data_IF_483294913490
#
_entry.id   IF_483294913490
#
_cell.length_a   1.000
_cell.length_b   1.000
_cell.length_c   1.000
_cell.angle_alpha   90.00
_cell.angle_beta   90.00
_cell.angle_gamma   90.00
#
_symmetry.space_group_name_H-M   'P 1'
#
loop_
_entity.id
_entity.type
_entity.pdbx_description
1 polymer ?
#
# COMPACT_ATOMS: atom_id res chain seq x y z
N UNK A 1 14.07 23.42 17.28
CA UNK A 1 12.92 23.38 16.79
C UNK A 1 12.80 21.92 16.40
N UNK A 2 11.86 21.45 16.57
CA UNK A 2 11.21 20.10 16.40
C UNK A 2 10.34 19.96 14.54
N UNK A 3 11.33 19.39 13.79
CA UNK A 3 10.85 19.57 12.49
C UNK A 3 9.34 18.48 12.52
N UNK A 4 8.62 19.11 12.30
CA UNK A 4 7.50 18.46 12.25
C UNK A 4 7.37 17.32 11.29
N UNK A 5 7.96 16.16 10.76
CA UNK A 5 7.64 15.01 9.94
C UNK A 5 6.67 15.97 8.96
N UNK A 6 6.06 16.29 7.81
CA UNK A 6 5.06 15.53 7.70
C UNK A 6 4.54 14.01 7.67
N UNK A 7 3.08 14.00 8.74
CA UNK A 7 2.69 12.94 8.11
C UNK A 7 2.72 12.23 6.93
N UNK A 8 2.65 11.61 6.09
CA UNK A 8 2.86 11.28 5.09
C UNK A 8 2.26 10.26 5.02
N UNK A 9 0.71 10.23 5.11
CA UNK A 9 -0.03 9.19 4.91
C UNK A 9 0.37 9.09 3.40
N UNK A 10 0.04 7.97 3.49
CA UNK A 10 -0.16 6.68 1.79
C UNK A 10 -1.38 6.08 2.16
N UNK A 11 -2.39 6.44 0.53
CA UNK A 11 -3.26 5.36 0.80
C UNK A 11 -2.91 3.93 0.24
N UNK A 12 -1.53 3.55 -0.30
CA UNK A 12 -0.66 2.17 -0.14
C UNK A 12 -0.98 1.59 0.79
N UNK A 13 -2.29 0.11 0.90
CA UNK A 13 -2.00 -1.34 1.86
C UNK A 13 -1.42 -2.41 1.08
N UNK A 14 -1.12 -3.17 1.89
CA UNK A 14 -0.78 -4.44 1.46
C UNK A 14 -1.91 -5.14 0.66
N UNK A 15 -1.54 -5.13 -0.85
CA UNK A 15 -2.51 -5.59 -1.98
C UNK A 15 -3.21 -7.22 -1.11
N UNK A 16 -2.42 -7.63 -0.36
CA UNK A 16 -2.99 -9.57 -0.25
C UNK A 16 -4.06 -9.70 1.58
N UNK A 17 -3.36 -8.54 2.38
CA UNK A 17 -4.39 -8.94 3.52
C UNK A 17 -4.72 -7.46 3.57
N UNK A 18 -4.87 -6.66 3.04
CA UNK A 18 -5.62 -5.05 3.04
C UNK A 18 -5.19 -4.20 4.35
N UNK A 19 -4.06 -4.50 5.58
CA UNK A 19 -4.04 -4.10 6.37
C UNK A 19 -3.38 -2.75 5.68
N UNK A 20 -2.87 -1.68 7.16
CA UNK A 20 -1.82 -0.87 6.48
C UNK A 20 -0.62 -1.13 6.91
N UNK A 21 0.05 -0.62 6.14
CA UNK A 21 1.91 -1.00 6.16
C UNK A 21 2.43 0.01 6.97
N UNK A 22 3.61 -0.85 7.87
CA UNK A 22 4.54 -0.27 8.52
C UNK A 22 5.96 0.42 8.01
N UNK A 23 6.87 1.32 8.61
CA UNK A 23 7.76 1.28 7.93
C UNK A 23 7.64 2.26 6.67
N UNK A 24 6.71 3.32 6.11
CA UNK A 24 5.90 3.82 5.56
C UNK A 24 7.18 5.25 4.96
N UNK A 25 7.70 4.52 3.35
CA UNK A 25 8.33 5.99 2.64
C UNK A 25 7.46 6.27 1.66
N UNK A 26 7.26 7.68 1.61
CA UNK A 26 6.72 8.57 0.04
C UNK A 26 8.38 9.55 -0.13
N UNK A 27 8.68 9.22 -1.09
CA UNK A 27 10.31 10.09 -1.13
C UNK A 27 9.35 10.85 -2.42
N UNK A 28 9.91 11.92 -2.85
CA UNK A 28 9.87 12.96 -3.36
C UNK A 28 11.03 12.56 -4.55
N UNK A 29 10.68 11.93 -5.63
CA UNK A 29 11.38 11.49 -7.23
C UNK A 29 12.39 12.63 -8.00
N UNK A 30 11.29 13.54 -8.38
CA UNK A 30 11.38 14.51 -9.42
C UNK A 30 10.40 15.21 -9.30
N UNK A 31 10.06 15.97 -10.32
CA UNK A 31 9.17 16.98 -11.06
C UNK A 31 9.10 16.05 -12.55
N UNK A 32 7.89 16.13 -13.18
CA UNK A 32 7.61 15.52 -14.59
C UNK A 32 7.56 16.83 -14.80
N UNK A 33 6.62 17.94 -14.30
CA UNK A 33 6.60 19.20 -14.66
C UNK A 33 6.61 20.29 -13.61
N UNK A 34 6.73 21.62 -14.02
CA UNK A 34 6.99 22.26 -13.05
C UNK A 34 6.01 22.01 -11.49
N UNK A 35 4.96 21.77 -11.90
CA UNK A 35 3.73 21.96 -10.83
C UNK A 35 3.28 20.30 -10.48
N UNK A 36 4.01 18.90 -11.29
CA UNK A 36 3.47 17.80 -11.16
C UNK A 36 4.52 16.94 -10.55
N UNK A 37 4.38 16.58 -9.18
CA UNK A 37 5.28 16.05 -8.41
C UNK A 37 4.98 14.23 -8.85
N UNK A 38 6.55 13.82 -9.09
CA UNK A 38 6.52 12.24 -8.93
C UNK A 38 7.17 12.07 -7.55
N UNK A 39 5.98 10.91 -7.29
CA UNK A 39 6.55 10.44 -5.90
C UNK A 39 6.34 8.78 -5.94
N UNK A 40 7.49 8.23 -4.51
CA UNK A 40 7.52 7.07 -4.33
C UNK A 40 6.78 6.52 -3.14
N UNK A 41 5.97 5.72 -3.46
CA UNK A 41 5.01 5.26 -2.01
C UNK A 41 5.71 3.95 -1.80
N UNK A 42 6.17 3.77 -0.45
CA UNK A 42 6.41 2.26 0.01
C UNK A 42 5.88 2.19 1.66
N UNK A 43 5.97 1.05 1.55
CA UNK A 43 5.43 0.28 3.18
C UNK A 43 5.81 -1.33 3.07
N UNK A 44 6.05 -1.68 4.07
CA UNK A 44 5.71 -3.01 4.83
C UNK A 44 4.80 -3.71 5.56
N UNK A 45 4.52 -4.75 4.76
CA UNK A 45 3.61 -5.70 5.50
C UNK A 45 4.24 -6.57 6.21
N UNK A 46 4.29 -7.30 7.86
CA UNK A 46 5.34 -8.09 8.47
C UNK A 46 5.07 -9.19 8.00
N UNK A 47 3.71 -9.74 7.36
CA UNK A 47 3.81 -10.73 6.47
C UNK A 47 3.77 -11.32 5.36
N UNK A 48 3.60 -10.26 4.23
CA UNK A 48 3.65 -10.30 3.15
C UNK A 48 4.85 -9.41 2.28
N UNK A 49 5.95 -8.48 3.03
CA UNK A 49 7.02 -8.21 2.70
C UNK A 49 6.95 -6.62 2.26
N UNK A 50 7.70 -6.13 1.41
CA UNK A 50 7.67 -5.09 1.43
C UNK A 50 6.61 -4.46 0.05
N UNK A 51 5.69 -3.24 -0.26
CA UNK A 51 5.15 -2.83 -1.39
C UNK A 51 5.74 -1.43 -1.55
N UNK A 52 5.69 -1.23 -2.70
CA UNK A 52 5.11 -0.11 -3.52
C UNK A 52 4.33 0.72 -4.58
N UNK A 53 4.53 1.73 -4.80
CA UNK A 53 3.86 2.09 -6.25
C UNK A 53 4.37 4.17 -6.31
N UNK A 54 4.10 4.40 -7.41
CA UNK A 54 4.73 5.60 -8.40
C UNK A 54 3.30 6.26 -8.52
N UNK A 55 3.49 7.43 -8.16
CA UNK A 55 2.72 8.42 -8.25
C UNK A 55 3.34 9.88 -9.39
N UNK A 56 2.63 9.83 -10.58
CA UNK A 56 2.62 11.03 -10.99
C UNK A 56 1.84 11.66 -11.88
N UNK A 57 1.06 12.88 -10.91
CA UNK A 57 -0.13 13.23 -10.86
C UNK A 57 -1.44 12.38 -11.05
N UNK A 58 -1.29 11.13 -10.99
CA UNK A 58 -2.97 10.57 -10.90
C UNK A 58 -2.26 9.04 -10.06
N UNK A 59 -3.48 8.43 -9.94
CA UNK A 59 -3.24 6.99 -8.83
C UNK A 59 -2.54 6.42 -9.81
N UNK A 60 -1.33 5.91 -8.69
CA UNK A 60 -0.83 4.41 -9.61
C UNK A 60 -1.82 3.28 -9.96
N UNK A 61 -1.11 2.66 -11.56
CA UNK A 61 -1.87 1.65 -12.47
C UNK A 61 -1.25 0.87 -11.57
N UNK A 62 -0.22 0.48 -10.98
CA UNK A 62 -0.01 -0.65 -10.13
C UNK A 62 0.81 -0.36 -8.96
N UNK A 63 0.81 -1.90 -7.79
CA UNK A 63 1.41 -1.79 -7.02
C UNK A 63 2.74 -3.29 -7.11
N UNK A 64 3.93 -2.77 -6.97
CA UNK A 64 4.73 -3.92 -6.74
C UNK A 64 4.96 -4.28 -5.62
N UNK A 65 5.20 -5.68 -5.21
CA UNK A 65 5.76 -5.86 -4.10
C UNK A 65 7.25 -5.96 -4.78
N UNK A 66 8.37 -5.89 -3.81
CA UNK A 66 9.86 -5.60 -4.35
C UNK A 66 10.36 -5.77 -2.93
N UNK A 67 12.06 -5.78 -2.81
CA UNK A 67 12.55 -6.23 -1.96
C UNK A 67 12.97 -5.50 -1.03
N UNK A 68 12.87 -4.33 -1.33
CA UNK A 68 12.88 -2.90 -0.42
C UNK A 68 12.54 -1.47 -1.60
N UNK A 69 12.18 -0.88 -0.48
CA UNK A 69 11.90 0.58 -1.13
C UNK A 69 12.98 0.85 -2.17
N UNK A 70 12.43 0.92 -3.12
CA UNK A 70 13.14 1.30 -4.64
C UNK A 70 14.25 -0.10 -4.86
N UNK A 71 14.15 -0.85 -4.60
CA UNK A 71 14.39 -2.11 -5.09
C UNK A 71 13.70 -3.03 -6.29
N UNK A 72 13.90 -4.26 -6.45
CA UNK A 72 13.43 -5.07 -7.45
C UNK A 72 12.15 -5.47 -7.20
N UNK A 73 11.53 -6.19 -8.30
CA UNK A 73 10.37 -6.50 -8.06
C UNK A 73 10.39 -7.77 -7.82
N UNK A 74 9.42 -8.53 -6.50
CA UNK A 74 9.83 -9.76 -6.14
C UNK A 74 8.45 -10.46 -6.93
N UNK A 75 8.46 -12.12 -6.78
CA UNK A 75 7.55 -12.78 -7.26
C UNK A 75 6.92 -13.10 -5.92
N UNK A 76 5.00 -13.12 -6.38
CA UNK A 76 3.76 -13.79 -5.43
C UNK A 76 3.31 -14.78 -6.14
N UNK A 77 3.03 -15.47 -5.43
CA UNK A 77 2.34 -16.91 -5.84
C UNK A 77 0.99 -16.63 -5.75
N UNK A 78 -0.47 -16.75 -6.36
CA UNK A 78 -1.69 -16.96 -5.73
C UNK A 78 -2.30 -17.86 -6.62
N UNK A 79 -2.57 -19.08 -6.08
CA UNK A 79 -3.87 -20.04 -7.09
C UNK A 79 -2.80 -20.48 -8.02
N UNK A 80 -1.64 -20.83 -7.41
CA UNK A 80 -0.77 -21.27 -8.63
C UNK A 80 -0.19 -20.07 -9.94
N UNK A 81 -0.45 -19.28 -9.76
CA UNK A 81 -0.36 -18.05 -10.57
C UNK A 81 0.86 -17.11 -10.34
N UNK A 82 2.00 -16.89 -10.86
CA UNK A 82 2.76 -15.58 -10.56
C UNK A 82 2.85 -14.22 -10.90
N UNK A 83 3.37 -13.63 -9.85
CA UNK A 83 2.53 -11.81 -9.72
C UNK A 83 3.91 -11.03 -10.06
N UNK A 84 4.03 -10.29 -10.67
CA UNK A 84 5.17 -9.63 -10.40
C UNK A 84 4.03 -7.86 -10.09
N UNK A 85 3.53 -7.68 -10.82
CA UNK A 85 2.67 -6.67 -10.22
C UNK A 85 1.32 -7.20 -9.41
N UNK A 86 0.15 -5.86 -9.01
CA UNK A 86 -0.93 -5.60 -8.71
C UNK A 86 -1.55 -4.38 -9.43
N UNK A 87 -2.25 -4.78 -10.72
CA UNK A 87 -3.14 -3.56 -11.08
C UNK A 87 -4.09 -2.99 -9.78
N UNK A 88 -4.42 -1.86 -10.07
CA UNK A 88 -5.24 -1.43 -9.08
C UNK A 88 -6.32 -0.64 -10.07
N UNK A 89 -7.41 -0.71 -9.58
CA UNK A 89 -8.56 -0.37 -10.68
C UNK A 89 -8.08 1.02 -11.14
N UNK A 90 -7.75 2.16 -11.33
CA UNK A 90 -7.31 2.94 -11.69
C UNK A 90 -6.99 2.37 -13.11
N UNK A 91 -5.99 1.03 -13.02
CA UNK A 91 -5.49 0.64 -14.53
C UNK A 91 -6.76 0.10 -15.71
N UNK A 92 -7.75 0.12 -15.17
CA UNK A 92 -9.05 -0.40 -15.68
C UNK A 92 -9.98 0.72 -16.23
N UNK A 93 -9.71 1.85 -15.47
CA UNK A 93 -10.39 2.89 -15.85
C UNK A 93 -9.96 3.84 -17.21
N UNK A 94 -11.01 4.96 -17.43
CA UNK A 94 -10.08 5.82 -19.05
C UNK A 94 -9.57 7.23 -17.83
N UNK A 95 -8.46 7.01 -18.00
CA UNK A 95 -7.02 7.87 -17.31
C UNK A 95 -7.65 9.41 -18.05
N UNK A 96 -8.52 9.77 -18.71
CA UNK A 96 -9.17 11.51 -19.17
C UNK A 96 -9.12 12.18 -18.03
N UNK A 97 -9.90 11.35 -17.40
CA UNK A 97 -10.65 11.92 -15.76
C UNK A 97 -9.70 12.57 -14.74
N UNK A 98 -9.97 14.00 -14.56
CA UNK A 98 -9.20 14.38 -13.12
C UNK A 98 -10.21 13.69 -11.82
N UNK A 99 -9.19 13.59 -11.22
CA UNK A 99 -9.25 12.52 -9.71
C UNK A 99 -8.26 12.81 -8.82
N UNK A 100 -8.58 12.93 -7.58
CA UNK A 100 -7.62 12.87 -6.63
C UNK A 100 -6.56 11.48 -6.77
N UNK A 101 -5.15 11.82 -6.92
CA UNK A 101 -4.25 10.84 -6.98
C UNK A 101 -3.78 9.48 -6.05
N UNK A 102 -4.68 10.29 -4.82
CA UNK A 102 -4.11 9.67 -3.07
C UNK A 102 -5.64 9.32 -2.94
N UNK A 103 -6.59 9.12 -3.74
CA UNK A 103 -8.24 8.16 -2.95
C UNK A 103 -7.97 6.88 -3.21
N UNK A 104 -7.99 6.95 -2.02
CA UNK A 104 -7.98 5.17 -1.91
C UNK A 104 -8.69 4.04 -2.38
N UNK A 105 -9.33 4.68 -3.21
CA UNK A 105 -10.42 3.72 -4.11
C UNK A 105 -9.60 3.52 -5.20
N UNK A 106 -9.05 3.88 -5.63
CA UNK A 106 -8.32 4.09 -6.96
C UNK A 106 -6.72 3.27 -6.61
N UNK A 107 -6.61 3.05 -5.61
CA UNK A 107 -5.44 2.44 -4.96
C UNK A 107 -5.74 0.81 -4.90
N UNK A 108 -6.76 0.14 -4.79
CA UNK A 108 -7.85 -0.99 -4.42
C UNK A 108 -7.17 -2.21 -6.01
N UNK A 109 -7.05 -2.97 -5.36
CA UNK A 109 -6.50 -3.89 -6.87
C UNK A 109 -7.59 -4.65 -7.55
N UNK A 110 -7.35 -4.48 -8.81
CA UNK A 110 -8.31 -5.14 -9.79
C UNK A 110 -8.27 -6.34 -9.84
N UNK A 111 -8.36 -7.08 -8.88
CA UNK A 111 -8.83 -9.05 -8.54
C UNK A 111 -9.63 -9.07 -10.02
N UNK A 112 -10.40 -8.94 -10.90
CA UNK A 112 -11.54 -9.37 -12.04
C UNK A 112 -9.89 -9.26 -13.02
N UNK A 113 -8.65 -8.48 -12.85
CA UNK A 113 -7.88 -8.19 -14.45
C UNK A 113 -6.94 -9.01 -14.04
N UNK A 114 -6.46 -9.84 -12.50
CA UNK A 114 -5.31 -10.56 -11.98
C UNK A 114 -6.04 -11.93 -12.30
N UNK A 115 -7.54 -12.32 -12.54
CA UNK A 115 -7.62 -13.42 -12.91
C UNK A 115 -7.93 -14.49 -11.55
N UNK A 116 -7.40 -13.98 -10.39
CA UNK A 116 -7.34 -14.69 -9.20
C UNK A 116 -8.43 -14.50 -7.94
N UNK A 117 -8.67 -14.90 -7.34
CA UNK A 117 -9.53 -14.52 -6.21
C UNK A 117 -8.82 -13.73 -5.05
N UNK A 118 -9.37 -12.76 -4.75
CA UNK A 118 -8.52 -12.46 -3.72
C UNK A 118 -8.31 -12.89 -2.26
N UNK A 119 -7.44 -12.82 -1.65
CA UNK A 119 -7.04 -13.46 -0.31
C UNK A 119 -8.16 -13.09 0.38
N UNK A 120 -8.31 -14.55 1.07
CA UNK A 120 -9.70 -14.12 2.19
C UNK A 120 -8.73 -12.96 3.21
N UNK A 121 -9.26 -12.31 4.18
CA UNK A 121 -8.86 -11.29 5.07
C UNK A 121 -8.79 -12.18 6.41
N UNK A 122 -7.72 -12.33 6.51
CA UNK A 122 -8.03 -13.23 8.19
C UNK A 122 -8.34 -11.72 9.12
N UNK A 123 -9.39 -11.81 9.79
CA UNK A 123 -9.18 -10.90 11.06
C UNK A 123 -8.40 -10.46 12.14
N UNK A 124 -7.49 -9.10 12.05
CA UNK A 124 -6.61 -9.07 13.15
C UNK A 124 -7.03 -9.85 14.20
N UNK A 125 -6.15 -10.71 14.79
CA UNK A 125 -5.86 -11.27 16.04
C UNK A 125 -6.75 -10.14 17.37
N UNK A 126 -7.89 -10.47 17.75
CA UNK A 126 -8.43 -9.94 18.66
C UNK A 126 -7.37 -9.56 19.85
N UNK A 127 -7.50 -8.11 20.08
CA UNK A 127 -6.47 -7.87 21.29
C UNK A 127 -6.79 -8.27 22.46
N UNK A 128 -6.18 -9.57 22.94
CA UNK A 128 -6.92 -9.98 24.38
C UNK A 128 -6.76 -9.13 25.50
N UNK A 129 -7.68 -8.00 25.87
CA UNK A 129 -7.52 -7.43 27.36
C UNK A 129 -7.30 -8.12 28.14
N UNK A 130 -6.14 -8.39 28.66
CA UNK A 130 -5.50 -8.61 30.07
C UNK A 130 -6.45 -8.13 31.22
N UNK A 131 -7.53 -8.25 31.58
CA UNK A 131 -8.06 -7.91 33.09
C UNK A 131 -7.48 -8.77 33.70
N UNK A 132 -6.66 -7.79 34.71
CA UNK A 132 -6.07 -8.30 35.70
C UNK A 132 -5.15 -7.79 36.46
N UNK A 133 -4.98 -7.03 37.76
CA UNK A 133 -6.13 -7.36 39.07
C UNK A 133 -5.40 -6.07 40.26
N UNK A 134 -6.47 -5.70 40.28
CA UNK A 134 -6.44 -4.99 41.59
C UNK A 134 -6.33 -5.33 42.52
N UNK A 135 -5.50 -5.45 43.44
CA UNK A 135 -4.78 -5.90 44.83
C UNK A 135 -4.94 -4.69 45.93
N UNK A 136 -5.95 -4.09 46.86
CA UNK A 136 -6.36 -3.36 48.26
C UNK A 136 -5.21 -3.91 48.66
N UNK A 137 -4.59 -2.92 49.17
CA UNK A 137 -3.39 -2.57 50.24
C UNK A 137 -4.66 -1.85 51.62
N UNK A 138 -4.41 -2.88 52.30
CA UNK A 138 -4.86 -2.59 53.42
C UNK A 138 -3.61 -2.52 54.80
#
# INVERSE_FOLDING_TARGET
MASTRPNRSTPLRCPLCRRELQDVIVRQLGRVTARLPWQLHAGRCPEHGWFQAEVISRPPREIFPVTRPGGIARRIVLDGKEFYAFPTIWNRLDTRQEVDPFDARFWEIDWERLGVRPPTLTPAAEAVETVGRSERHA
#
